data_IF_916032008866
#
_entry.id   IF_916032008866
#
_cell.length_a   1.000
_cell.length_b   1.000
_cell.length_c   1.000
_cell.angle_alpha   90.00
_cell.angle_beta   90.00
_cell.angle_gamma   90.00
#
_symmetry.space_group_name_H-M   'P 1'
#
loop_
_entity.id
_entity.type
_entity.pdbx_description
1 polymer ?
#
# COMPACT_ATOMS: atom_id res chain seq x y z
N UNK A 1 -4.43 15.76 -5.09
CA UNK A 1 -5.59 14.83 -4.71
C UNK A 1 -5.21 13.64 -5.56
N UNK A 2 -5.75 12.38 -5.39
CA UNK A 2 -5.71 11.04 -5.85
C UNK A 2 -7.52 10.90 -6.05
N UNK A 3 -7.39 9.83 -6.93
CA UNK A 3 -9.14 9.37 -7.12
C UNK A 3 -9.06 8.26 -5.72
N UNK A 4 -9.95 8.16 -4.82
CA UNK A 4 -10.21 6.96 -4.59
C UNK A 4 -10.87 6.25 -5.19
N UNK A 5 -11.12 4.86 -5.28
CA UNK A 5 -12.41 4.31 -6.23
C UNK A 5 -12.64 2.81 -5.70
N UNK A 6 -13.79 2.91 -5.82
CA UNK A 6 -14.56 1.28 -5.04
C UNK A 6 -13.93 0.10 -5.79
N UNK A 7 -13.11 -0.70 -5.21
CA UNK A 7 -12.56 -1.70 -5.70
C UNK A 7 -13.79 -2.82 -6.81
N UNK A 8 -15.00 -2.70 -6.31
CA UNK A 8 -15.93 -3.60 -7.26
C UNK A 8 -16.30 -3.31 -8.91
N UNK A 9 -16.76 -1.82 -8.30
CA UNK A 9 -17.67 -0.74 -9.71
C UNK A 9 -16.83 0.33 -9.82
N UNK A 10 -15.42 0.65 -9.62
CA UNK A 10 -14.66 1.56 -9.99
C UNK A 10 -15.52 3.12 -9.81
N UNK A 11 -16.92 3.22 -9.24
CA UNK A 11 -17.32 4.93 -8.64
C UNK A 11 -16.21 5.15 -7.74
N UNK A 12 -16.90 6.71 -8.12
CA UNK A 12 -15.57 7.35 -6.75
C UNK A 12 -15.95 7.42 -5.98
N UNK A 13 -15.25 7.08 -4.67
CA UNK A 13 -15.55 7.12 -3.27
C UNK A 13 -15.30 8.58 -2.63
N UNK A 14 -14.29 8.92 -3.04
CA UNK A 14 -13.64 10.38 -2.28
C UNK A 14 -12.32 10.53 -2.66
N UNK A 15 -12.26 12.00 -2.95
CA UNK A 15 -10.58 12.22 -3.47
C UNK A 15 -9.89 13.02 -1.83
N UNK A 16 -8.13 12.81 -1.84
CA UNK A 16 -7.33 12.39 -0.70
C UNK A 16 -6.29 13.12 -1.24
N UNK A 17 -5.39 13.84 -0.83
CA UNK A 17 -3.75 14.13 -0.42
C UNK A 17 -3.31 12.70 -0.48
N UNK A 18 -1.82 13.12 -1.11
CA UNK A 18 -0.98 11.32 -0.32
C UNK A 18 -1.28 11.76 0.98
N UNK A 19 -0.99 10.74 1.89
CA UNK A 19 -0.54 10.31 3.34
C UNK A 19 -1.95 10.67 4.35
N UNK A 20 -3.11 11.16 3.46
CA UNK A 20 -4.49 11.96 3.82
C UNK A 20 -5.20 10.86 5.26
N UNK A 21 -4.57 9.76 4.90
CA UNK A 21 -5.02 8.55 5.73
C UNK A 21 -4.17 8.14 6.65
N UNK A 22 -4.40 8.53 7.67
CA UNK A 22 -3.73 8.12 9.20
C UNK A 22 -3.52 7.12 9.98
N UNK A 23 -5.34 6.35 9.07
CA UNK A 23 -6.22 5.64 10.53
C UNK A 23 -6.97 4.48 8.91
N UNK A 24 -7.41 3.49 9.49
CA UNK A 24 -8.04 2.55 8.54
C UNK A 24 -9.66 3.73 8.63
N UNK A 25 -10.16 3.51 7.16
CA UNK A 25 -11.04 3.80 6.59
C UNK A 25 -12.14 3.08 6.09
N UNK A 26 -13.36 2.95 6.76
CA UNK A 26 -14.61 1.91 5.92
C UNK A 26 -15.53 2.77 5.65
N UNK A 27 -15.77 2.76 4.36
CA UNK A 27 -17.04 3.04 3.47
C UNK A 27 -17.74 2.23 2.63
N UNK A 28 -18.68 2.53 2.47
CA UNK A 28 -19.86 1.75 1.50
C UNK A 28 -19.97 2.89 0.66
N UNK A 29 -19.80 2.24 -0.70
CA UNK A 29 -20.16 2.35 -2.02
C UNK A 29 -21.60 3.21 -2.27
N UNK A 30 -21.57 4.05 -2.70
CA UNK A 30 -23.10 4.56 -2.67
C UNK A 30 -23.76 3.85 -4.26
N UNK A 31 -23.00 3.42 -5.36
CA UNK A 31 -23.46 2.67 -6.56
C UNK A 31 -24.05 1.56 -5.93
N UNK A 32 -23.12 0.65 -5.51
CA UNK A 32 -23.22 -0.87 -5.46
C UNK A 32 -23.26 -1.64 -4.03
N UNK A 33 -23.03 -0.83 -3.14
CA UNK A 33 -23.38 -1.51 -1.52
C UNK A 33 -22.23 -1.90 -0.84
N UNK A 34 -20.95 -2.01 -1.87
CA UNK A 34 -19.84 -2.77 -1.16
C UNK A 34 -19.45 -1.96 -0.20
N UNK A 35 -18.64 -2.31 0.77
CA UNK A 35 -18.31 -1.77 2.21
C UNK A 35 -16.76 -2.04 2.11
N UNK A 36 -16.06 -0.96 1.43
CA UNK A 36 -14.38 -0.66 1.43
C UNK A 36 -13.54 -0.69 2.38
N UNK A 37 -12.70 -1.79 2.89
CA UNK A 37 -11.57 -1.16 3.88
C UNK A 37 -10.35 -0.52 3.14
N UNK A 38 -10.26 0.62 3.88
CA UNK A 38 -8.96 1.13 3.13
C UNK A 38 -7.91 1.50 4.19
N UNK A 39 -6.87 1.03 4.00
CA UNK A 39 -5.70 1.26 5.03
C UNK A 39 -4.75 2.34 4.59
N UNK A 40 -4.28 3.11 5.67
CA UNK A 40 -3.03 4.02 6.02
C UNK A 40 -1.94 2.71 4.47
N UNK A 41 -1.17 3.59 3.53
CA UNK A 41 -0.15 3.50 3.27
C UNK A 41 0.93 3.30 4.15
N UNK A 42 1.30 2.18 4.28
CA UNK A 42 2.83 1.75 4.88
C UNK A 42 3.60 2.37 4.86
N UNK A 43 4.55 2.81 5.74
CA UNK A 43 5.64 3.62 5.33
C UNK A 43 6.60 2.29 4.79
N UNK A 44 7.05 2.94 3.92
CA UNK A 44 8.24 1.71 3.14
C UNK A 44 8.99 1.35 4.26
N UNK A 45 9.03 0.19 4.66
CA UNK A 45 9.79 -0.77 4.94
C UNK A 45 11.31 -0.48 4.50
N UNK A 46 12.13 -0.06 5.40
CA UNK A 46 13.95 0.17 5.43
C UNK A 46 13.87 -1.38 5.49
N UNK A 47 13.66 -2.80 4.84
CA UNK A 47 13.81 -3.83 4.21
C UNK A 47 15.14 -3.93 3.79
N UNK A 48 16.45 -4.34 4.49
CA UNK A 48 17.17 -4.39 3.86
C UNK A 48 17.44 -5.72 2.92
N UNK A 49 17.41 -5.60 1.89
CA UNK A 49 17.64 -6.71 1.30
C UNK A 49 19.01 -7.91 2.04
N UNK A 50 18.58 -9.15 2.49
CA UNK A 50 20.13 -9.69 2.81
C UNK A 50 21.02 -9.59 1.58
N UNK A 51 22.65 -9.39 1.76
CA UNK A 51 23.28 -9.16 0.69
C UNK A 51 23.35 -11.13 0.91
N UNK A 52 23.69 -11.72 -0.41
CA UNK A 52 24.60 -13.21 0.17
C UNK A 52 25.33 -13.41 -0.08
N UNK A 53 26.01 -13.71 1.39
CA UNK A 53 27.06 -14.10 1.45
C UNK A 53 28.33 -14.94 0.10
N UNK A 54 29.20 -13.28 -0.15
CA UNK A 54 30.27 -13.55 -1.17
C UNK A 54 31.36 -13.89 -0.03
N UNK A 55 31.49 -14.77 0.70
CA UNK A 55 32.49 -15.28 1.59
C UNK A 55 33.09 -16.81 0.91
N UNK A 56 33.71 -16.81 0.17
CA UNK A 56 34.01 -18.20 -0.06
C UNK A 56 35.10 -18.42 -0.65
N UNK A 57 35.84 -17.40 -2.15
CA UNK A 57 37.11 -17.50 -2.54
C UNK A 57 38.21 -16.97 -2.84
N UNK A 58 38.47 -16.90 -1.84
CA UNK A 58 39.66 -16.03 -1.82
C UNK A 58 40.79 -16.62 -0.84
N UNK A 59 40.68 -17.60 -0.57
CA UNK A 59 41.72 -18.28 0.52
C UNK A 59 42.36 -19.29 -0.33
N UNK A 60 42.34 -19.64 -1.13
CA UNK A 60 43.09 -19.83 -2.16
C UNK A 60 44.13 -19.49 -3.59
N UNK A 61 45.06 -18.46 -2.90
CA UNK A 61 46.31 -18.22 -3.80
C UNK A 61 47.57 -18.04 -2.79
#
# INVERSE_FOLDING_TARGET
MRDIRCGKCSALLFRAEHDAISNVIEIKCRRCGTLNHLRPIEPASDRQERQPDRVLHEIQR
#
